data_IF_525211570890
#
_entry.id   IF_525211570890
#
_cell.length_a   1.000
_cell.length_b   1.000
_cell.length_c   1.000
_cell.angle_alpha   90.00
_cell.angle_beta   90.00
_cell.angle_gamma   90.00
#
_symmetry.space_group_name_H-M   'P 1'
#
loop_
_entity.id
_entity.type
_entity.pdbx_description
1 polymer ?
#
# COMPACT_ATOMS: atom_id res chain seq x y z
N UNK A 1 -14.69 -21.67 -14.20
CA UNK A 1 -14.11 -20.84 -15.77
C UNK A 1 -13.81 -19.82 -14.59
N UNK A 2 -12.55 -19.37 -14.58
CA UNK A 2 -11.53 -18.35 -14.18
C UNK A 2 -11.24 -17.12 -15.57
N UNK A 3 -12.11 -16.12 -15.53
CA UNK A 3 -11.98 -15.08 -16.16
C UNK A 3 -10.95 -14.19 -16.45
N UNK A 4 -9.79 -14.29 -17.01
CA UNK A 4 -7.95 -13.73 -17.25
C UNK A 4 -8.81 -11.75 -17.52
N UNK A 5 -8.75 -10.88 -16.74
CA UNK A 5 -9.35 -9.76 -17.40
C UNK A 5 -8.00 -8.79 -17.01
N UNK A 6 -7.50 -8.09 -18.70
CA UNK A 6 -6.30 -7.42 -18.49
C UNK A 6 -6.20 -5.96 -17.21
N UNK A 7 -5.74 -5.99 -16.91
CA UNK A 7 -5.28 -4.18 -16.29
C UNK A 7 -6.45 -3.67 -16.87
N UNK A 8 -6.35 -3.00 -17.98
CA UNK A 8 -6.67 -1.98 -18.55
C UNK A 8 -8.12 -2.48 -18.58
N UNK A 9 -8.51 -3.23 -19.04
CA UNK A 9 -10.03 -4.04 -18.99
C UNK A 9 -10.61 -3.83 -17.61
N UNK A 10 -10.19 -4.57 -16.77
CA UNK A 10 -10.64 -4.77 -14.85
C UNK A 10 -10.57 -3.15 -14.74
N UNK A 11 -9.70 -1.89 -15.05
CA UNK A 11 -9.64 -0.81 -14.69
C UNK A 11 -11.04 -0.19 -15.50
N UNK A 12 -11.28 -0.17 -16.39
CA UNK A 12 -12.14 0.25 -17.10
C UNK A 12 -13.76 0.03 -16.45
N UNK A 13 -14.16 -1.08 -15.86
CA UNK A 13 -15.17 -1.68 -15.52
C UNK A 13 -15.04 -1.28 -14.27
N UNK A 14 -14.03 -1.49 -13.76
CA UNK A 14 -14.15 -0.52 -12.10
C UNK A 14 -14.16 0.76 -11.60
N UNK A 15 -14.21 1.20 -12.50
CA UNK A 15 -14.43 3.13 -12.49
C UNK A 15 -15.96 3.54 -12.66
N UNK A 16 -16.97 2.82 -13.51
CA UNK A 16 -17.87 3.42 -13.43
C UNK A 16 -19.03 2.57 -11.96
N UNK A 17 -18.78 1.36 -11.94
CA UNK A 17 -19.23 0.48 -11.05
C UNK A 17 -18.65 1.46 -9.63
N UNK A 18 -17.50 1.66 -9.25
CA UNK A 18 -17.31 2.30 -8.03
C UNK A 18 -18.11 4.00 -7.60
N UNK A 19 -18.07 4.56 -9.24
CA UNK A 19 -18.76 5.72 -8.87
C UNK A 19 -20.13 5.77 -8.57
N UNK A 20 -20.28 4.80 -9.09
CA UNK A 20 -22.22 4.52 -8.90
C UNK A 20 -22.75 4.14 -7.63
N UNK A 21 -21.47 3.19 -7.25
CA UNK A 21 -22.09 2.35 -5.61
C UNK A 21 -21.57 4.05 -4.82
N UNK A 22 -20.61 4.66 -4.87
CA UNK A 22 -20.28 5.77 -4.21
C UNK A 22 -21.98 6.63 -4.19
N UNK A 23 -22.05 6.86 -5.69
CA UNK A 23 -22.96 8.24 -5.05
C UNK A 23 -24.65 7.47 -4.32
N UNK A 24 -24.81 6.29 -4.91
CA UNK A 24 -25.98 5.55 -3.91
C UNK A 24 -25.81 6.09 -2.68
N UNK A 25 -24.79 5.30 -1.99
CA UNK A 25 -24.35 5.28 -0.70
C UNK A 25 -23.47 6.37 0.01
N UNK A 26 -23.57 7.63 -0.31
CA UNK A 26 -22.51 8.51 -0.03
C UNK A 26 -21.68 7.95 0.82
N UNK A 27 -20.25 7.47 -0.07
CA UNK A 27 -19.05 7.04 0.22
C UNK A 27 -18.36 7.59 -0.35
N UNK A 28 -18.53 9.13 -0.60
CA UNK A 28 -17.45 9.88 -0.47
C UNK A 28 -16.89 10.62 0.81
N UNK A 29 -15.78 10.93 0.30
CA UNK A 29 -15.18 11.68 1.89
C UNK A 29 -15.37 13.22 1.68
N UNK A 30 -16.22 13.97 2.86
CA UNK A 30 -15.74 15.40 3.07
C UNK A 30 -14.71 15.81 3.25
N UNK A 31 -13.77 17.11 2.54
CA UNK A 31 -12.73 17.47 2.88
C UNK A 31 -12.89 18.45 4.21
N UNK A 32 -14.16 18.78 4.71
CA UNK A 32 -14.10 19.96 5.92
C UNK A 32 -13.60 18.67 7.12
N UNK A 33 -14.14 17.98 7.22
CA UNK A 33 -13.33 16.47 8.18
C UNK A 33 -11.82 16.58 8.09
N UNK A 34 -11.81 16.59 9.69
CA UNK A 34 -10.08 17.12 10.10
C UNK A 34 -9.48 15.47 10.75
N UNK A 35 -8.28 15.81 11.20
CA UNK A 35 -7.74 14.30 11.57
C UNK A 35 -7.90 13.15 11.05
N UNK A 36 -7.95 13.05 9.75
CA UNK A 36 -8.36 11.74 8.81
C UNK A 36 -7.05 11.00 8.99
N UNK A 37 -7.12 9.37 9.32
CA UNK A 37 -6.26 8.23 9.14
C UNK A 37 -6.37 7.66 7.66
N UNK A 38 -5.73 7.53 6.90
CA UNK A 38 -5.42 7.17 5.46
C UNK A 38 -5.23 5.97 5.61
N UNK A 39 -6.44 4.68 5.15
CA UNK A 39 -5.81 3.28 5.32
C UNK A 39 -5.91 3.00 3.84
N UNK A 40 -4.48 2.77 3.79
CA UNK A 40 -3.85 2.28 1.95
C UNK A 40 -4.10 0.76 1.89
N UNK A 41 -4.43 0.73 0.97
CA UNK A 41 -4.54 -0.49 0.09
C UNK A 41 -5.70 -1.64 1.59
N UNK A 42 -6.15 -1.33 2.50
CA UNK A 42 -6.62 -1.79 3.23
C UNK A 42 -8.14 -2.79 2.62
N UNK A 43 -7.85 -4.32 2.72
CA UNK A 43 -9.18 -5.02 2.51
C UNK A 43 -10.26 -5.32 3.56
N UNK A 44 -11.52 -4.40 3.18
CA UNK A 44 -12.65 -4.43 4.50
C UNK A 44 -13.21 -5.64 4.83
N UNK A 45 -13.46 -6.90 3.53
CA UNK A 45 -13.20 -7.87 3.89
C UNK A 45 -12.21 -8.49 4.96
N UNK A 46 -11.06 -8.41 4.98
CA UNK A 46 -10.14 -8.65 5.92
C UNK A 46 -9.78 -7.69 7.58
N UNK A 47 -10.06 -6.69 7.12
CA UNK A 47 -10.27 -5.78 8.10
C UNK A 47 -11.72 -5.34 8.83
N UNK A 48 -12.82 -5.85 8.92
CA UNK A 48 -13.90 -5.81 9.44
C UNK A 48 -14.03 -5.34 10.56
N UNK A 49 -13.14 -6.27 11.32
CA UNK A 49 -13.01 -5.33 12.92
C UNK A 49 -12.38 -4.56 13.75
N UNK A 50 -11.30 -3.87 12.72
CA UNK A 50 -10.84 -2.47 12.73
C UNK A 50 -11.54 -1.26 12.12
N UNK A 51 -12.05 -1.61 11.15
CA UNK A 51 -12.68 -0.79 10.56
C UNK A 51 -13.95 -0.65 11.61
N UNK A 52 -14.75 -1.49 11.94
CA UNK A 52 -15.82 -1.34 13.24
C UNK A 52 -15.45 -0.53 14.24
N UNK A 53 -14.02 -0.81 14.87
CA UNK A 53 -13.36 -0.13 16.15
C UNK A 53 -13.15 1.50 15.57
N UNK A 54 -12.66 1.48 14.71
CA UNK A 54 -12.65 2.92 13.84
C UNK A 54 -13.84 3.92 14.31
N UNK A 55 -14.93 3.18 13.69
CA UNK A 55 -16.04 3.99 14.10
C UNK A 55 -16.60 3.75 15.54
N UNK A 56 -16.40 3.28 16.08
CA UNK A 56 -16.69 2.95 17.74
C UNK A 56 -16.52 4.32 18.49
N UNK A 57 -14.84 4.20 17.81
CA UNK A 57 -14.07 5.08 18.96
C UNK A 57 -13.90 6.92 18.14
N UNK A 58 -15.10 6.98 17.03
CA UNK A 58 -15.48 7.96 16.25
C UNK A 58 -14.15 8.57 15.65
N UNK A 59 -13.07 7.72 15.17
CA UNK A 59 -11.93 8.41 14.68
C UNK A 59 -12.70 8.45 13.03
N UNK A 60 -11.77 9.43 12.21
CA UNK A 60 -12.22 9.95 11.14
C UNK A 60 -11.16 9.26 10.24
N UNK A 61 -11.38 8.10 9.11
CA UNK A 61 -10.42 7.30 8.36
C UNK A 61 -10.88 7.35 6.54
N UNK A 62 -10.08 7.05 6.33
CA UNK A 62 -10.61 7.06 4.55
C UNK A 62 -9.83 5.75 4.21
N UNK A 63 -10.41 5.15 2.88
CA UNK A 63 -9.94 4.00 2.54
C UNK A 63 -9.19 4.51 0.78
N UNK A 64 -8.14 3.85 0.67
CA UNK A 64 -7.84 4.24 -0.63
C UNK A 64 -7.37 3.13 -0.88
N UNK A 65 -7.84 2.47 -2.08
CA UNK A 65 -7.30 1.32 -2.34
C UNK A 65 -7.21 1.35 -4.04
N UNK A 66 -6.19 1.30 -4.25
CA UNK A 66 -5.45 1.27 -5.70
C UNK A 66 -5.08 -0.06 -6.31
N UNK A 67 -5.15 -1.02 -5.77
CA UNK A 67 -4.88 -1.90 -5.92
C UNK A 67 -6.18 -2.92 -6.43
N UNK A 68 -6.54 -3.45 -5.26
CA UNK A 68 -7.96 -3.85 -5.12
C UNK A 68 -9.19 -3.08 -4.96
N UNK A 69 -10.21 -2.72 -5.51
CA UNK A 69 -11.37 -1.93 -4.87
C UNK A 69 -11.72 -2.34 -3.84
N UNK A 70 -12.09 -1.50 -2.84
CA UNK A 70 -12.44 -1.55 -1.62
C UNK A 70 -14.07 -2.39 -1.56
N UNK A 71 -14.41 -2.35 -2.13
CA UNK A 71 -16.09 -2.88 -2.90
C UNK A 71 -15.70 -3.99 -3.71
N UNK A 72 -15.99 -5.37 -3.59
CA UNK A 72 -15.88 -6.61 -4.15
C UNK A 72 -16.97 -7.20 -4.29
N UNK A 73 -17.80 -7.14 -3.71
CA UNK A 73 -18.85 -8.41 -3.09
C UNK A 73 -19.97 -7.56 -2.28
N UNK A 74 -21.19 -7.98 -1.95
CA UNK A 74 -22.15 -7.37 -1.10
C UNK A 74 -21.65 -7.31 0.48
N UNK A 75 -20.70 -7.99 0.67
CA UNK A 75 -20.25 -8.68 2.04
C UNK A 75 -19.29 -7.31 2.29
N UNK A 76 -18.42 -6.92 1.07
CA UNK A 76 -17.25 -5.75 1.66
C UNK A 76 -18.05 -4.21 1.52
N UNK A 77 -19.37 -4.54 0.85
CA UNK A 77 -19.88 -2.92 0.68
C UNK A 77 -20.53 -2.93 2.39
N UNK A 78 -21.36 -4.19 2.76
CA UNK A 78 -22.14 -4.16 3.51
C UNK A 78 -20.80 -3.73 5.13
N UNK A 79 -19.71 -4.34 5.02
CA UNK A 79 -19.08 -3.54 5.98
C UNK A 79 -18.34 -2.30 6.10
N UNK A 80 -18.38 -1.28 4.45
CA UNK A 80 -17.94 -0.13 4.40
C UNK A 80 -19.00 0.77 4.62
N UNK A 81 -20.17 0.39 4.66
CA UNK A 81 -21.56 0.81 4.89
C UNK A 81 -21.47 0.68 6.55
N UNK A 82 -21.44 -0.34 7.64
CA UNK A 82 -21.66 -0.44 8.83
C UNK A 82 -20.73 -0.04 9.93
N UNK A 83 -19.21 0.18 9.02
CA UNK A 83 -18.27 1.21 9.53
C UNK A 83 -18.32 2.64 9.08
N UNK A 84 -19.39 3.49 8.44
CA UNK A 84 -19.44 4.52 7.95
C UNK A 84 -18.20 5.04 7.40
N UNK A 85 -17.18 3.50 6.80
CA UNK A 85 -15.93 4.34 5.76
C UNK A 85 -16.30 4.82 4.75
N UNK A 86 -15.28 5.93 4.13
CA UNK A 86 -15.36 7.07 3.02
C UNK A 86 -14.41 6.09 2.16
N UNK A 87 -14.23 6.42 1.40
CA UNK A 87 -13.20 5.78 -0.29
C UNK A 87 -12.94 7.02 -1.01
N UNK A 88 -11.36 7.22 -0.91
CA UNK A 88 -11.31 7.88 -1.77
C UNK A 88 -10.92 7.55 -3.25
N UNK A 89 -11.41 8.05 -4.45
CA UNK A 89 -11.32 7.83 -5.94
C UNK A 89 -10.25 8.69 -6.12
N UNK A 90 -8.68 8.29 -6.10
CA UNK A 90 -7.75 9.25 -6.77
C UNK A 90 -7.73 9.78 -8.16
N UNK A 91 -8.83 9.08 -9.15
CA UNK A 91 -8.28 9.30 -10.48
C UNK A 91 -9.51 11.20 -10.04
N UNK A 92 -10.49 11.07 -9.48
CA UNK A 92 -10.92 12.49 -9.42
C UNK A 92 -10.29 14.06 -9.31
N UNK A 93 -8.86 13.80 -8.73
CA UNK A 93 -7.80 14.42 -9.17
C UNK A 93 -7.44 14.93 -10.10
N UNK A 94 -7.30 13.71 -11.42
CA UNK A 94 -6.52 13.74 -12.37
C UNK A 94 -6.42 15.18 -13.25
N UNK A 95 -8.47 15.60 -13.06
CA UNK A 95 -8.86 17.17 -13.49
C UNK A 95 -7.98 17.70 -13.29
N UNK A 96 -7.68 18.28 -12.47
CA UNK A 96 -6.67 19.29 -11.61
C UNK A 96 -5.59 19.31 -12.04
N UNK A 97 -4.51 18.90 -12.14
CA UNK A 97 -3.78 18.20 -12.44
C UNK A 97 -2.90 18.06 -13.65
N UNK A 98 -3.62 17.63 -14.87
CA UNK A 98 -3.81 17.29 -16.01
C UNK A 98 -2.16 17.76 -16.87
N UNK A 99 -2.27 19.02 -16.77
CA UNK A 99 -1.35 20.07 -17.72
C UNK A 99 0.08 19.66 -16.97
N UNK A 100 0.17 19.46 -15.41
CA UNK A 100 1.02 19.02 -14.83
C UNK A 100 1.72 18.06 -14.93
N UNK A 101 1.17 17.00 -15.14
CA UNK A 101 1.44 15.69 -15.40
C UNK A 101 2.19 15.57 -16.30
N UNK A 102 1.74 15.68 -17.81
CA UNK A 102 1.57 16.08 -18.90
C UNK A 102 3.18 16.46 -19.24
N UNK A 103 3.58 18.09 -18.83
CA UNK A 103 4.46 18.16 -18.86
C UNK A 103 5.55 17.68 -17.89
N UNK A 104 5.36 17.30 -16.62
CA UNK A 104 6.51 16.39 -16.07
C UNK A 104 7.04 15.21 -16.74
N UNK A 105 5.83 14.48 -17.65
CA UNK A 105 6.35 12.82 -17.64
C UNK A 105 6.86 13.36 -19.32
N UNK A 106 6.56 14.26 -19.77
CA UNK A 106 7.16 14.84 -20.66
C UNK A 106 9.44 14.92 -20.52
N UNK A 107 8.96 15.99 -19.40
CA UNK A 107 10.21 16.16 -19.28
C UNK A 107 10.96 14.94 -18.62
N UNK A 108 10.56 13.91 -17.72
CA UNK A 108 10.81 12.99 -17.26
C UNK A 108 11.43 11.51 -18.44
N UNK A 109 10.43 11.47 -19.77
CA UNK A 109 11.04 11.02 -21.21
C UNK A 109 12.37 11.32 -21.55
N UNK A 110 12.58 12.74 -21.84
CA UNK A 110 13.87 13.49 -22.35
C UNK A 110 14.68 12.89 -21.52
N UNK A 111 14.82 12.73 -19.75
CA UNK A 111 15.61 12.77 -18.48
C UNK A 111 16.01 10.73 -19.42
N UNK A 112 15.20 10.07 -19.36
CA UNK A 112 15.32 8.62 -19.34
C UNK A 112 15.25 8.52 -21.09
N UNK A 113 15.23 8.89 -21.46
CA UNK A 113 16.04 8.49 -23.07
C UNK A 113 17.65 9.27 -23.19
N UNK A 114 17.91 10.32 -22.88
CA UNK A 114 19.54 10.80 -22.66
C UNK A 114 20.22 9.93 -21.63
N UNK A 115 19.43 8.97 -20.47
CA UNK A 115 19.82 7.83 -19.45
C UNK A 115 20.36 6.32 -20.36
N UNK A 116 19.31 5.99 -21.24
CA UNK A 116 19.57 4.89 -21.87
C UNK A 116 20.20 4.58 -23.10
N UNK A 117 20.52 6.06 -23.41
CA UNK A 117 21.82 6.28 -24.06
C UNK A 117 23.19 5.96 -24.11
N UNK A 118 23.44 6.03 -22.75
CA UNK A 118 24.79 5.21 -22.31
C UNK A 118 24.72 3.78 -22.26
N UNK A 119 24.33 3.18 -23.47
CA UNK A 119 25.00 1.60 -23.50
C UNK A 119 26.06 1.18 -22.72
N UNK A 120 27.23 1.82 -22.86
CA UNK A 120 28.57 1.31 -21.98
C UNK A 120 28.51 0.99 -20.91
N UNK A 121 27.90 2.19 -19.93
CA UNK A 121 27.30 1.94 -18.42
C UNK A 121 26.62 0.64 -18.49
N UNK A 122 25.66 0.79 -19.02
CA UNK A 122 24.88 -0.42 -19.32
C UNK A 122 25.26 -1.71 -19.50
N UNK A 123 25.93 -1.62 -20.51
CA UNK A 123 26.76 -3.19 -20.08
C UNK A 123 27.45 -3.32 -19.36
N UNK A 124 28.46 -2.26 -18.93
CA UNK A 124 29.19 -2.71 -17.57
C UNK A 124 28.47 -3.00 -16.18
N UNK A 125 27.14 -2.69 -16.02
CA UNK A 125 26.28 -3.08 -15.04
C UNK A 125 25.46 -3.84 -15.35
N UNK A 126 25.09 -4.45 -16.29
CA UNK A 126 24.43 -5.70 -16.65
C UNK A 126 25.39 -6.88 -17.44
N UNK A 127 26.69 -7.02 -16.81
CA UNK A 127 27.39 -8.32 -16.61
C UNK A 127 27.64 -9.00 -15.57
N UNK A 128 27.72 -10.44 -16.60
CA UNK A 128 27.86 -11.66 -15.39
C UNK A 128 30.06 -12.06 -15.84
N UNK A 129 30.81 -12.15 -15.08
CA UNK A 129 32.04 -12.90 -15.79
C UNK A 129 32.49 -12.13 -16.92
N UNK A 130 32.30 -10.34 -16.93
CA UNK A 130 32.62 -9.64 -17.90
C UNK A 130 31.45 -10.17 -19.46
N UNK A 131 30.62 -10.95 -19.60
CA UNK A 131 29.65 -11.10 -20.59
C UNK A 131 28.65 -10.26 -19.94
N UNK A 132 28.42 -9.30 -20.84
CA UNK A 132 27.03 -8.63 -21.21
C UNK A 132 26.06 -9.13 -21.46
N UNK A 133 24.85 -9.28 -20.95
CA UNK A 133 23.63 -9.32 -21.27
C UNK A 133 22.44 -8.60 -21.54
N UNK A 134 23.32 -6.82 -21.11
CA UNK A 134 22.26 -5.79 -21.68
C UNK A 134 21.41 -6.02 -22.81
N UNK A 135 22.63 -6.05 -24.08
CA UNK A 135 21.37 -6.21 -25.27
C UNK A 135 20.33 -7.07 -25.36
N UNK A 136 20.35 -8.21 -24.42
CA UNK A 136 18.84 -8.86 -24.83
C UNK A 136 18.01 -8.62 -23.69
N UNK A 137 18.01 -7.43 -22.42
CA UNK A 137 17.47 -6.80 -22.06
C UNK A 137 17.02 -5.54 -22.15
N UNK A 138 17.57 -5.01 -22.70
CA UNK A 138 17.56 -3.35 -22.82
C UNK A 138 16.43 -2.65 -23.24
N UNK A 139 15.44 -3.54 -24.70
CA UNK A 139 14.78 -2.99 -24.54
C UNK A 139 13.09 -2.92 -23.62
N UNK A 140 12.91 -4.21 -23.45
CA UNK A 140 12.35 -4.53 -22.26
C UNK A 140 12.28 -3.38 -21.38
N UNK A 141 13.56 -3.62 -20.42
CA UNK A 141 13.83 -3.01 -19.34
C UNK A 141 13.72 -1.58 -19.25
N UNK A 142 13.59 -0.62 -20.84
CA UNK A 142 13.84 0.42 -20.71
C UNK A 142 12.12 0.92 -21.05
N UNK A 143 11.01 -0.12 -21.19
CA UNK A 143 9.89 0.58 -21.81
C UNK A 143 9.24 -0.11 -20.23
N UNK A 144 9.69 -1.14 -18.91
CA UNK A 144 9.38 -0.93 -17.97
C UNK A 144 9.27 0.34 -17.63
N UNK A 145 11.11 0.39 -17.67
CA UNK A 145 11.32 1.69 -16.28
C UNK A 145 10.84 3.20 -17.00
N UNK A 146 10.00 3.17 -18.12
CA UNK A 146 9.54 3.92 -19.05
C UNK A 146 7.99 4.15 -18.09
N UNK A 147 7.37 3.32 -18.77
CA UNK A 147 5.98 3.08 -18.43
C UNK A 147 6.00 3.48 -16.90
N UNK A 148 6.57 2.73 -15.73
CA UNK A 148 6.26 2.66 -14.11
C UNK A 148 6.74 4.49 -13.84
N UNK A 149 7.92 5.21 -14.54
CA UNK A 149 8.09 6.14 -13.64
C UNK A 149 6.98 6.93 -14.30
N UNK A 150 6.40 6.77 -15.25
CA UNK A 150 5.10 7.59 -15.92
C UNK A 150 4.56 7.35 -15.19
N UNK A 151 4.10 6.36 -14.82
CA UNK A 151 2.94 5.86 -13.75
C UNK A 151 3.15 6.37 -12.31
N UNK A 152 4.26 6.52 -11.96
CA UNK A 152 5.02 7.15 -10.51
C UNK A 152 4.49 8.58 -10.69
N UNK A 153 5.07 8.93 -11.86
CA UNK A 153 4.84 11.19 -11.71
C UNK A 153 3.52 11.33 -11.45
N UNK A 154 2.72 10.79 -12.71
CA UNK A 154 0.97 10.78 -12.34
C UNK A 154 0.37 10.41 -11.08
N UNK A 155 0.67 9.55 -10.16
CA UNK A 155 0.33 9.27 -8.80
C UNK A 155 1.20 10.15 -8.07
N UNK A 156 2.18 10.83 -8.25
CA UNK A 156 2.59 11.28 -7.17
C UNK A 156 1.89 13.08 -7.05
N UNK A 157 1.66 13.61 -8.43
CA UNK A 157 0.41 14.61 -8.65
C UNK A 157 -0.67 14.37 -7.91
N UNK A 158 -1.21 13.16 -7.97
CA UNK A 158 -2.53 12.54 -7.71
C UNK A 158 -2.71 12.92 -6.04
N UNK A 159 -1.73 12.72 -5.89
CA UNK A 159 -1.28 12.14 -4.38
C UNK A 159 -1.19 13.66 -3.63
N UNK A 160 -0.52 14.30 -4.38
CA UNK A 160 -0.45 15.75 -3.87
C UNK A 160 -1.27 16.69 -3.66
N UNK A 161 -2.21 16.32 -4.60
CA UNK A 161 -3.75 17.06 -4.75
C UNK A 161 -4.36 16.46 -3.62
N UNK A 162 -4.54 15.12 -3.33
CA UNK A 162 -4.87 14.36 -2.34
C UNK A 162 -4.60 14.55 -0.98
N UNK A 163 -3.49 15.31 -0.32
CA UNK A 163 -3.08 15.67 0.80
C UNK A 163 -3.47 17.57 0.87
N UNK A 164 -3.57 17.82 -0.06
CA UNK A 164 -3.50 19.14 -0.32
C UNK A 164 -4.95 19.32 0.00
N UNK A 165 -6.01 18.25 0.21
CA UNK A 165 -7.50 18.77 -0.07
C UNK A 165 -8.01 17.94 1.07
N UNK A 166 -7.50 16.81 1.72
CA UNK A 166 -8.21 16.32 3.34
C UNK A 166 -6.86 16.42 4.13
N UNK A 167 -7.55 16.81 5.37
CA UNK A 167 -6.43 16.86 6.41
C UNK A 167 -6.30 15.76 6.86
N UNK A 168 -5.14 14.71 6.22
CA UNK A 168 -4.65 13.62 6.77
C UNK A 168 -3.42 13.55 7.92
N UNK A 169 -3.98 13.20 9.18
CA UNK A 169 -3.19 13.12 10.15
C UNK A 169 -1.91 11.65 10.52
N UNK A 170 -2.42 10.89 9.96
CA UNK A 170 -1.58 9.59 10.01
C UNK A 170 -2.19 8.84 8.31
N UNK A 171 -1.14 7.80 7.79
CA UNK A 171 -1.12 6.93 6.57
C UNK A 171 -0.75 5.87 7.51
N UNK A 172 -1.94 4.69 6.94
CA UNK A 172 -1.94 3.00 7.84
C UNK A 172 -1.26 2.87 6.07
N UNK A 173 -0.18 1.73 6.22
CA UNK A 173 -0.09 1.18 5.00
C UNK A 173 0.10 -0.16 5.77
N UNK A 174 -0.22 -1.55 4.85
CA UNK A 174 -0.37 -2.98 5.57
C UNK A 174 1.79 -3.41 5.07
N UNK A 175 1.96 -2.85 4.13
CA UNK A 175 3.60 -2.81 3.59
C UNK A 175 4.21 -1.83 3.14
N UNK A 176 5.33 -1.77 3.32
CA UNK A 176 5.54 -0.46 2.10
C UNK A 176 6.58 -1.00 0.92
N UNK A 177 6.34 -1.93 0.62
CA UNK A 177 7.78 -2.72 -0.28
C UNK A 177 7.31 -2.46 -1.64
N UNK A 178 5.47 -2.10 -2.28
CA UNK A 178 5.23 -1.63 -3.41
C UNK A 178 5.65 -0.26 -3.45
N UNK A 179 4.83 -0.18 -5.07
CA UNK A 179 5.58 1.37 -5.77
C UNK A 179 4.40 2.42 -5.28
N UNK A 180 3.06 2.03 -4.86
CA UNK A 180 1.75 2.65 -4.26
C UNK A 180 2.02 3.27 -2.69
N UNK A 181 2.11 2.11 -2.45
CA UNK A 181 2.71 2.68 -0.65
C UNK A 181 3.84 3.40 -0.61
N UNK A 182 5.36 3.09 -1.73
CA UNK A 182 6.14 3.92 -0.77
C UNK A 182 5.89 5.23 -1.49
N UNK A 183 5.03 5.70 -2.55
CA UNK A 183 5.00 7.13 -3.37
C UNK A 183 4.14 7.86 -2.29
N UNK A 184 2.63 6.99 -1.77
CA UNK A 184 2.10 7.49 -0.28
C UNK A 184 2.56 8.14 0.47
N UNK A 185 3.69 7.11 1.17
CA UNK A 185 4.64 7.42 2.10
C UNK A 185 5.56 8.84 1.78
N UNK A 186 6.37 8.67 1.05
CA UNK A 186 7.07 9.82 0.70
C UNK A 186 6.57 11.23 0.34
N UNK A 187 4.94 10.84 -0.31
CA UNK A 187 4.54 12.26 -0.34
C UNK A 187 3.89 12.62 0.81
N UNK A 188 3.51 11.92 1.65
CA UNK A 188 2.62 12.11 2.94
C UNK A 188 4.05 13.06 3.94
N UNK A 189 5.49 12.18 3.98
CA UNK A 189 6.68 12.88 4.59
C UNK A 189 6.57 14.17 4.29
N UNK A 190 6.53 14.80 2.78
CA UNK A 190 6.29 16.07 2.24
C UNK A 190 5.41 17.09 2.84
N UNK A 191 4.30 16.66 3.00
CA UNK A 191 3.32 17.08 3.75
C UNK A 191 3.56 16.70 5.13
N UNK A 192 4.75 16.17 5.93
CA UNK A 192 4.97 16.35 7.27
C UNK A 192 3.60 15.50 8.08
N UNK A 193 3.02 14.63 7.13
CA UNK A 193 1.99 13.80 7.60
C UNK A 193 2.94 12.48 8.08
N UNK A 194 2.25 11.87 9.44
CA UNK A 194 3.11 10.27 10.03
C UNK A 194 2.10 9.13 9.48
N UNK A 195 3.39 7.94 9.15
CA UNK A 195 2.99 6.87 8.40
C UNK A 195 3.20 5.82 9.85
N UNK A 196 2.23 4.67 9.57
CA UNK A 196 2.47 3.50 10.10
C UNK A 196 2.75 2.43 9.60
N UNK A 197 3.33 1.48 9.40
CA UNK A 197 2.87 0.00 8.93
C UNK A 197 2.63 -0.99 10.02
N UNK A 198 1.54 -1.72 9.23
CA UNK A 198 0.52 -2.46 10.23
C UNK A 198 1.50 -4.01 9.88
N UNK A 199 2.24 -4.18 10.39
CA UNK A 199 3.38 -5.57 10.26
C UNK A 199 2.89 -6.86 10.73
N UNK A 200 2.33 -7.39 10.26
CA UNK A 200 1.94 -9.54 10.94
C UNK A 200 3.10 -10.24 10.11
N UNK A 201 3.64 -10.41 11.35
CA UNK A 201 3.89 -11.56 11.37
C UNK A 201 5.83 -11.99 11.06
N UNK A 202 6.11 -11.11 10.12
CA UNK A 202 7.28 -10.73 9.37
C UNK A 202 8.24 -10.72 10.17
N UNK A 203 9.24 -12.24 10.01
CA UNK A 203 10.43 -12.39 10.73
C UNK A 203 11.33 -13.06 9.54
N UNK A 204 12.45 -12.50 9.21
CA UNK A 204 13.41 -13.68 9.02
C UNK A 204 14.10 -14.59 9.86
N UNK A 205 14.14 -15.56 9.25
CA UNK A 205 15.25 -17.17 10.07
C UNK A 205 16.42 -17.30 9.92
N UNK A 206 16.88 -16.35 9.03
CA UNK A 206 18.41 -16.32 8.65
C UNK A 206 18.85 -15.10 7.66
N UNK A 207 20.24 -14.80 8.25
CA UNK A 207 20.84 -13.73 7.97
C UNK A 207 21.36 -13.68 6.38
N UNK A 208 21.18 -14.84 5.56
CA UNK A 208 21.16 -14.69 4.25
C UNK A 208 20.28 -13.93 3.77
N UNK A 209 19.08 -13.62 4.25
CA UNK A 209 17.78 -12.44 3.50
C UNK A 209 17.87 -11.50 3.80
N UNK A 210 19.17 -10.75 4.97
CA UNK A 210 19.08 -9.31 5.03
C UNK A 210 19.53 -8.42 3.65
N UNK A 211 20.50 -8.98 3.05
CA UNK A 211 20.90 -8.60 1.48
C UNK A 211 19.72 -7.74 1.03
N UNK A 212 18.46 -8.70 1.18
CA UNK A 212 16.98 -8.44 0.45
C UNK A 212 15.97 -7.17 1.47
N UNK A 213 16.63 -7.21 2.33
CA UNK A 213 15.26 -6.84 3.42
C UNK A 213 14.87 -5.06 3.09
N UNK A 214 15.84 -4.94 2.48
CA UNK A 214 15.04 -3.71 1.44
C UNK A 214 14.01 -3.82 1.09
N UNK A 215 13.72 -5.04 0.04
CA UNK A 215 12.77 -5.28 -0.90
C UNK A 215 11.48 -6.04 0.20
N UNK A 216 11.82 -6.73 0.92
CA UNK A 216 10.96 -7.16 1.76
C UNK A 216 10.24 -6.45 3.03
N UNK A 217 10.31 -5.17 3.25
CA UNK A 217 10.76 -4.51 4.46
C UNK A 217 10.53 -5.23 5.43
N UNK A 218 11.71 -5.44 5.71
CA UNK A 218 12.34 -6.27 7.23
C UNK A 218 13.13 -5.56 8.03
N UNK A 219 13.27 -5.70 9.29
CA UNK A 219 13.73 -4.70 10.14
C UNK A 219 15.25 -4.55 10.01
N UNK A 220 16.18 -5.47 9.72
CA UNK A 220 17.59 -5.72 8.75
C UNK A 220 18.09 -4.61 7.75
N UNK A 221 16.78 -3.68 7.87
CA UNK A 221 17.00 -2.18 6.91
C UNK A 221 16.30 -1.44 7.22
N UNK A 222 16.59 0.14 7.26
CA UNK A 222 15.99 1.37 7.33
C UNK A 222 14.08 0.94 6.72
N UNK A 223 13.30 1.71 7.27
CA UNK A 223 12.12 1.46 6.82
C UNK A 223 11.64 2.53 6.54
N UNK A 224 10.74 2.82 5.36
CA UNK A 224 10.46 3.97 5.16
C UNK A 224 8.93 4.95 6.29
N UNK A 225 8.30 4.08 6.62
CA UNK A 225 7.30 4.52 7.64
C UNK A 225 7.97 4.99 8.89
N UNK A 226 7.34 5.98 9.83
CA UNK A 226 7.65 6.56 10.44
C UNK A 226 7.65 5.69 11.97
N UNK A 227 6.40 4.76 11.81
CA UNK A 227 6.73 3.64 13.29
C UNK A 227 5.85 2.72 12.39
N UNK A 228 5.54 1.57 13.36
CA UNK A 228 5.44 0.02 12.94
C UNK A 228 4.84 -0.38 14.36
N UNK A 229 3.26 -1.38 13.79
CA UNK A 229 2.54 -1.91 15.05
C UNK A 229 2.88 -2.94 14.61
N UNK A 230 3.72 -3.81 14.98
CA UNK A 230 3.76 -5.50 15.07
C UNK A 230 3.09 -6.52 15.93
N UNK A 231 3.01 -7.75 15.60
CA UNK A 231 1.97 -8.52 16.14
C UNK A 231 2.46 -8.95 17.58
N UNK A 232 3.89 -8.96 18.45
CA UNK A 232 4.11 -9.43 19.32
C UNK A 232 5.65 -9.16 19.98
N UNK A 233 5.53 -9.32 21.27
CA UNK A 233 7.24 -9.01 21.76
C UNK A 233 8.41 -9.72 20.79
N UNK A 234 8.52 -11.12 20.25
CA UNK A 234 9.11 -11.61 19.40
C UNK A 234 9.64 -10.51 18.14
N UNK A 235 8.76 -10.05 17.63
CA UNK A 235 9.21 -9.10 16.87
C UNK A 235 9.68 -7.99 17.38
N UNK A 236 9.09 -7.28 18.13
CA UNK A 236 10.02 -5.95 18.75
C UNK A 236 11.45 -6.02 19.48
N UNK A 237 11.72 -7.30 19.90
CA UNK A 237 13.43 -8.02 20.16
C UNK A 237 13.48 -7.86 18.47
N UNK A 238 13.54 -8.66 17.61
CA UNK A 238 14.15 -8.59 16.35
C UNK A 238 14.81 -7.48 15.70
N UNK A 239 13.33 -6.39 15.52
CA UNK A 239 13.44 -4.88 15.56
C UNK A 239 14.52 -4.12 16.43
N UNK A 240 14.57 -4.04 17.56
CA UNK A 240 15.52 -3.55 18.38
C UNK A 240 17.06 -3.86 18.36
N UNK A 241 17.41 -5.37 18.06
CA UNK A 241 18.55 -6.03 17.49
C UNK A 241 18.80 -5.18 16.21
N UNK A 242 17.95 -4.70 15.69
CA UNK A 242 18.71 -3.84 14.59
C UNK A 242 18.46 -2.69 14.25
N UNK A 243 18.63 -2.26 15.50
CA UNK A 243 18.90 -0.71 15.60
C UNK A 243 17.52 0.19 15.70
N UNK A 244 16.37 -0.35 15.61
CA UNK A 244 14.70 0.84 15.77
C UNK A 244 14.73 1.29 16.91
N UNK A 245 14.50 2.10 16.94
CA UNK A 245 14.03 2.94 17.76
C UNK A 245 12.72 2.24 18.64
N UNK A 246 13.08 1.87 20.02
CA UNK A 246 11.56 1.80 20.82
C UNK A 246 10.31 2.18 20.90
N UNK A 247 10.36 3.40 20.59
CA UNK A 247 9.15 4.50 20.46
C UNK A 247 8.60 4.39 19.12
N UNK A 248 9.30 3.61 18.06
CA UNK A 248 8.64 3.49 17.02
C UNK A 248 8.20 2.38 16.28
N UNK A 249 8.01 1.09 17.65
CA UNK A 249 7.92 0.24 17.20
C UNK A 249 6.90 -0.26 18.70
N UNK A 250 5.72 -0.68 18.29
CA UNK A 250 4.68 -0.61 19.04
C UNK A 250 4.04 -2.21 18.86
N UNK A 251 3.82 -3.00 20.12
CA UNK A 251 2.80 -4.31 19.72
C UNK A 251 1.72 -3.60 19.84
N UNK A 252 0.78 -4.29 18.60
CA UNK A 252 -0.57 -4.36 18.80
C UNK A 252 -1.35 -5.12 18.03
N UNK A 253 -0.21 -6.60 18.02
CA UNK A 253 -0.83 -7.57 17.48
C UNK A 253 -1.34 -7.82 15.60
N UNK A 254 -2.48 -8.11 15.19
CA UNK A 254 -2.37 -7.92 14.27
C UNK A 254 -4.34 -8.10 13.66
N UNK A 255 -4.81 -6.69 13.54
CA UNK A 255 -6.44 -6.19 12.86
C UNK A 255 -6.80 -7.16 11.90
N UNK A 256 -6.17 -7.95 11.08
CA UNK A 256 -6.78 -8.81 10.30
C UNK A 256 -7.01 -10.28 11.08
N UNK A 257 -6.63 -10.53 12.28
CA UNK A 257 -6.87 -11.86 12.95
C UNK A 257 -7.69 -11.61 14.06
N UNK A 258 -7.91 -10.58 14.27
CA UNK A 258 -9.00 -10.12 15.29
C UNK A 258 -10.06 -11.18 15.27
N UNK A 259 -10.73 -11.45 14.52
CA UNK A 259 -12.03 -12.31 14.17
C UNK A 259 -12.17 -13.50 14.66
N UNK A 260 -10.48 -14.11 14.52
CA UNK A 260 -10.35 -15.23 15.53
C UNK A 260 -10.49 -15.67 16.14
N UNK A 261 -10.00 -14.25 17.54
CA UNK A 261 -9.78 -14.39 18.74
C UNK A 261 -11.23 -13.65 19.58
N UNK A 262 -12.37 -12.94 18.54
CA UNK A 262 -13.59 -12.92 18.33
C UNK A 262 -14.88 -13.84 18.20
N UNK A 263 -14.43 -15.02 18.07
CA UNK A 263 -15.23 -16.54 18.15
C UNK A 263 -15.61 -16.82 19.36
N UNK A 264 -16.69 -16.50 19.90
CA UNK A 264 -17.42 -17.29 21.27
C UNK A 264 -17.58 -19.10 21.09
N UNK A 265 -16.63 -19.30 21.72
CA UNK A 265 -16.11 -20.96 22.27
C UNK A 265 -17.41 -21.15 21.91
N UNK A 266 -17.30 -21.97 20.57
CA UNK A 266 -18.44 -23.15 20.21
C UNK A 266 -17.92 -23.89 21.48
N UNK A 267 -18.54 -24.78 21.81
CA UNK A 267 -18.64 -26.16 22.54
C UNK A 267 -17.66 -27.01 21.91
N UNK A 268 -16.83 -26.70 21.61
CA UNK A 268 -15.58 -28.08 20.62
C UNK A 268 -15.77 -29.16 21.81
N UNK A 269 -16.56 -29.95 21.20
CA UNK A 269 -16.27 -31.25 21.78
C UNK A 269 -14.60 -31.40 22.01
N UNK A 270 -14.50 -31.72 23.81
CA UNK A 270 -13.13 -31.73 23.80
C UNK A 270 -12.62 -33.28 22.86
N UNK A 271 -12.25 -33.53 21.56
CA UNK A 271 -11.85 -34.63 21.04
C UNK A 271 -10.49 -34.86 20.76
N UNK A 272 -9.97 -33.72 21.95
CA UNK A 272 -8.37 -34.36 21.75
C UNK A 272 -7.41 -33.54 20.81
N UNK A 273 -8.12 -33.10 19.71
CA UNK A 273 -7.57 -33.33 18.33
C UNK A 273 -6.75 -31.40 18.26
N UNK A 274 -5.52 -31.27 18.27
CA UNK A 274 -5.29 -30.00 17.82
C UNK A 274 -4.84 -30.15 16.51
N UNK A 275 -5.43 -29.39 15.69
CA UNK A 275 -5.15 -28.54 14.40
C UNK A 275 -3.88 -27.87 14.19
N UNK A 276 -2.79 -28.35 13.85
CA UNK A 276 -2.07 -27.81 13.12
C UNK A 276 -2.06 -27.30 12.19
N UNK A 277 -2.43 -26.19 11.51
CA UNK A 277 -2.69 -25.45 10.18
C UNK A 277 -1.54 -24.57 9.81
N UNK A 278 -0.23 -25.10 9.06
CA UNK A 278 0.49 -24.18 8.39
C UNK A 278 0.35 -23.46 7.39
#
# INVERSE_FOLDING_TARGET
MNFELSRKTFSRIKKPIQRLTSEIYDLEPNSQNKKNILLLNFDPLQYEELLMEFKKENINFLLLNLRKPAITNKKSLDIIKNSKSKIVDLNKFSKFVKSDIFYAQKNLQNIIEKIFNDDSSFKKLFSVDKFSFWSSIKDQFRDICTSRFQESTERLFLFKKLFSTFDIDTIFVWVEVGQEEKECILMGKFFSIKSVMLQHGRYQTSKKWDKFASFLAYFSSSLLTDKQIIWGEITKQYALSHNHSPNNVLIGGSPRHDKFFNLSSRKNKKTGKILLAT
#
